data_IF_752946332128
#
_entry.id   IF_752946332128
#
_cell.length_a   1.000
_cell.length_b   1.000
_cell.length_c   1.000
_cell.angle_alpha   90.00
_cell.angle_beta   90.00
_cell.angle_gamma   90.00
#
_symmetry.space_group_name_H-M   'P 1'
#
loop_
_entity.id
_entity.type
_entity.pdbx_description
1 polymer ?
#
# COMPACT_ATOMS: atom_id res chain seq x y z
N UNK A 1 -14.33 -18.51 7.59
CA UNK A 1 -14.73 -17.21 7.95
C UNK A 1 -14.20 -15.84 6.79
N UNK A 2 -14.98 -14.96 7.15
CA UNK A 2 -15.39 -13.99 6.19
C UNK A 2 -14.13 -12.64 6.43
N UNK A 3 -13.87 -12.51 5.44
CA UNK A 3 -12.75 -11.40 5.07
C UNK A 3 -13.37 -10.14 5.57
N UNK A 4 -12.82 -9.10 6.18
CA UNK A 4 -13.47 -7.64 6.52
C UNK A 4 -13.81 -7.17 5.07
N UNK A 5 -14.81 -6.51 4.80
CA UNK A 5 -14.77 -5.51 3.54
C UNK A 5 -13.97 -4.12 3.67
N UNK A 6 -13.61 -4.03 2.75
CA UNK A 6 -12.79 -3.41 2.44
C UNK A 6 -13.68 -1.52 2.63
N UNK A 7 -13.13 -0.51 3.08
CA UNK A 7 -13.92 0.58 3.00
C UNK A 7 -14.33 0.85 1.73
N UNK A 8 -15.67 1.94 1.10
CA UNK A 8 -15.56 2.08 -0.27
C UNK A 8 -14.61 3.62 -0.57
N UNK A 9 -14.24 3.90 0.61
CA UNK A 9 -13.11 5.26 -0.07
C UNK A 9 -11.83 4.89 -0.55
N UNK A 10 -11.40 3.38 0.04
CA UNK A 10 -9.77 2.84 0.02
C UNK A 10 -10.10 2.09 -1.45
N UNK A 11 -11.33 1.74 -1.62
CA UNK A 11 -11.53 1.08 -2.88
C UNK A 11 -11.84 1.74 -4.09
N UNK A 12 -12.35 3.04 -3.94
CA UNK A 12 -12.67 4.18 -4.79
C UNK A 12 -11.28 4.53 -5.11
N UNK A 13 -10.07 4.86 -4.36
CA UNK A 13 -8.72 5.67 -4.55
C UNK A 13 -7.77 4.48 -4.79
N UNK A 14 -8.08 3.26 -4.89
CA UNK A 14 -7.13 2.08 -5.38
C UNK A 14 -7.75 1.27 -6.56
N UNK A 15 -7.13 0.53 -7.05
CA UNK A 15 -6.94 -0.77 -7.76
C UNK A 15 -6.74 -2.25 -6.97
N UNK A 16 -7.94 -2.98 -6.79
CA UNK A 16 -7.36 -4.18 -6.13
C UNK A 16 -6.35 -5.01 -6.86
N UNK A 17 -5.32 -5.38 -6.13
CA UNK A 17 -4.10 -6.54 -6.92
C UNK A 17 -4.36 -7.79 -6.58
N UNK A 18 -4.82 -7.73 -5.22
CA UNK A 18 -4.92 -9.67 -4.33
C UNK A 18 -5.21 -9.47 -3.26
N UNK A 19 -5.01 -11.09 -2.55
CA UNK A 19 -5.03 -11.31 -1.59
C UNK A 19 -3.36 -11.49 -1.18
N UNK A 20 -2.55 -11.13 0.61
CA UNK A 20 -1.66 -11.46 0.63
C UNK A 20 -2.01 -12.05 2.10
N UNK A 21 -0.99 -12.68 3.35
CA UNK A 21 -0.89 -12.83 4.22
C UNK A 21 -2.26 -12.92 5.15
N UNK A 22 -1.42 -11.35 5.14
CA UNK A 22 -2.50 -10.57 6.36
C UNK A 22 -3.41 -9.81 5.96
N UNK A 23 -3.98 -9.69 4.83
CA UNK A 23 -4.99 -8.79 4.16
C UNK A 23 -4.71 -9.10 2.55
N UNK A 24 -5.77 -8.17 2.24
CA UNK A 24 -5.55 -7.44 0.42
C UNK A 24 -4.80 -6.42 0.35
N UNK A 25 -4.13 -6.13 -0.80
CA UNK A 25 -3.30 -4.88 -1.52
C UNK A 25 -3.88 -4.64 -2.48
N UNK A 26 -3.59 -3.01 -2.09
CA UNK A 26 -4.26 -2.37 -3.44
C UNK A 26 -3.26 -1.38 -3.82
N UNK A 27 -3.26 -0.95 -5.11
CA UNK A 27 -2.40 -0.18 -5.74
C UNK A 27 -2.93 1.54 -5.93
N UNK A 28 -2.92 2.08 -5.16
CA UNK A 28 -3.55 3.59 -5.46
C UNK A 28 -3.27 4.08 -6.82
N UNK A 29 -4.54 5.11 -7.23
CA UNK A 29 -4.76 5.16 -8.61
C UNK A 29 -3.59 5.98 -8.69
N UNK A 30 -3.11 7.05 -7.97
CA UNK A 30 -2.29 8.54 -8.29
C UNK A 30 -1.25 7.84 -8.29
N UNK A 31 -0.42 7.53 -9.84
CA UNK A 31 0.44 7.03 -10.45
C UNK A 31 1.73 7.78 -10.28
N UNK A 32 1.94 8.64 -9.30
CA UNK A 32 2.97 10.24 -9.98
C UNK A 32 4.25 9.52 -8.92
N UNK A 33 3.64 8.31 -8.01
CA UNK A 33 4.68 8.06 -7.02
C UNK A 33 4.15 6.48 -6.84
N UNK A 34 5.32 5.15 -6.90
CA UNK A 34 4.59 3.77 -6.50
C UNK A 34 4.31 3.81 -4.77
N UNK A 35 2.67 3.64 -4.92
CA UNK A 35 2.10 4.06 -3.95
C UNK A 35 1.17 2.77 -3.25
N UNK A 36 1.72 1.80 -2.54
CA UNK A 36 0.76 0.28 -2.26
C UNK A 36 -0.03 0.81 -0.73
N UNK A 37 -1.44 0.15 -0.61
CA UNK A 37 -1.97 -0.07 0.42
C UNK A 37 -2.02 -1.36 0.41
N UNK A 38 -1.86 -1.95 2.12
CA UNK A 38 -2.30 -2.98 2.16
C UNK A 38 -3.00 -2.68 3.68
N UNK A 39 -4.27 -3.55 2.99
CA UNK A 39 -5.31 -3.51 4.52
C UNK A 39 -5.55 -5.29 4.91
N UNK A 40 -4.89 -5.12 6.05
CA UNK A 40 -4.95 -6.31 6.79
C UNK A 40 -6.80 -6.72 7.07
N UNK A 41 -6.81 -7.92 7.06
CA UNK A 41 -8.44 -8.69 7.81
C UNK A 41 -7.83 -8.85 9.08
N UNK A 42 -8.90 -7.49 9.60
CA UNK A 42 -8.92 -7.40 11.29
C UNK A 42 -10.21 -6.31 10.97
N UNK A 43 -10.88 -6.14 12.29
CA UNK A 43 -11.82 -5.04 12.91
C UNK A 43 -10.78 -4.29 13.61
N UNK A 44 -9.67 -4.47 14.30
CA UNK A 44 -9.03 -3.54 15.05
C UNK A 44 -8.25 -2.42 14.13
N UNK A 45 -8.55 -1.62 14.67
CA UNK A 45 -8.33 -0.30 13.84
C UNK A 45 -6.43 0.43 13.78
N UNK A 46 -6.34 -0.04 15.14
CA UNK A 46 -4.54 0.25 15.65
C UNK A 46 -3.65 -1.09 15.22
N UNK A 47 -2.40 -0.43 14.25
CA UNK A 47 -1.28 -1.80 14.15
C UNK A 47 -0.66 -1.87 15.42
N UNK A 48 -0.85 -1.29 16.13
CA UNK A 48 -0.13 -1.69 17.30
C UNK A 48 -0.76 -2.14 18.68
N UNK A 49 -2.25 -2.51 18.13
CA UNK A 49 -3.21 -3.47 19.07
C UNK A 49 -3.04 -4.35 18.54
N UNK A 50 -3.10 -5.05 17.16
CA UNK A 50 -3.53 -6.51 16.48
C UNK A 50 -2.99 -7.22 17.36
N UNK A 51 -3.47 -8.67 17.04
CA UNK A 51 -2.66 -9.70 17.87
C UNK A 51 -1.23 -10.15 17.06
N UNK A 52 -0.09 -10.18 18.11
CA UNK A 52 1.35 -10.58 17.26
C UNK A 52 1.34 -11.39 16.42
N UNK A 53 0.50 -12.45 16.21
CA UNK A 53 0.90 -13.21 14.68
C UNK A 53 0.25 -12.58 13.55
N UNK A 54 -0.82 -11.73 13.48
CA UNK A 54 -1.29 -11.13 12.68
C UNK A 54 -0.07 -9.59 12.37
N UNK A 55 0.29 -9.18 13.51
CA UNK A 55 1.49 -7.77 13.43
C UNK A 55 2.65 -8.26 12.81
N UNK A 56 2.92 -9.77 12.83
CA UNK A 56 4.17 -10.74 12.59
C UNK A 56 4.00 -10.56 10.46
N UNK A 57 3.24 -11.49 10.39
CA UNK A 57 2.08 -11.03 8.72
C UNK A 57 2.47 -9.99 8.41
N UNK A 58 1.35 -9.19 8.90
CA UNK A 58 1.50 -7.71 8.09
C UNK A 58 2.68 -7.28 7.64
N UNK A 59 3.92 -7.62 9.23
CA UNK A 59 5.25 -7.18 8.67
C UNK A 59 6.07 -7.41 7.30
N UNK A 60 5.92 -9.09 6.99
CA UNK A 60 6.31 -10.08 6.52
C UNK A 60 5.72 -9.46 5.08
N UNK A 61 4.88 -8.88 4.83
CA UNK A 61 3.86 -8.38 3.48
C UNK A 61 4.56 -7.03 3.42
N UNK A 62 4.56 -6.12 4.43
CA UNK A 62 5.16 -5.45 4.24
C UNK A 62 6.73 -5.44 3.65
N UNK A 63 7.17 -5.69 4.04
CA UNK A 63 8.66 -6.58 3.42
C UNK A 63 8.36 -6.92 1.39
N UNK A 64 7.77 -7.98 1.77
CA UNK A 64 7.49 -7.84 0.68
C UNK A 64 7.22 -6.87 -0.74
N UNK A 65 6.71 -6.07 -0.03
CA UNK A 65 6.43 -5.23 -0.97
C UNK A 65 7.31 -3.73 -0.78
N UNK A 66 8.12 -3.59 0.01
CA UNK A 66 9.40 -2.93 0.19
C UNK A 66 10.33 -3.24 -0.86
N UNK A 67 10.46 -4.51 -0.38
CA UNK A 67 11.75 -5.19 -1.80
C UNK A 67 11.46 -5.29 -2.89
N UNK A 68 9.99 -5.11 -3.50
CA UNK A 68 9.45 -4.91 -4.79
C UNK A 68 9.63 -3.45 -5.04
N UNK A 69 9.42 -2.33 -4.30
CA UNK A 69 9.80 -1.15 -4.59
C UNK A 69 11.23 -0.85 -4.53
N UNK A 70 11.98 -1.25 -3.70
CA UNK A 70 13.52 -0.73 -3.99
C UNK A 70 14.11 -1.89 -5.56
N UNK A 71 13.23 -2.82 -5.47
CA UNK A 71 14.30 -3.80 -6.86
C UNK A 71 13.79 -3.34 -7.90
N UNK A 72 12.59 -3.47 -7.95
CA UNK A 72 11.81 -3.28 -9.40
C UNK A 72 11.34 -1.71 -9.54
N UNK A 73 11.33 -1.00 -8.64
CA UNK A 73 10.73 0.26 -9.10
C UNK A 73 12.16 1.30 -8.40
N UNK A 74 13.18 1.06 -8.39
CA UNK A 74 14.22 1.88 -8.22
C UNK A 74 14.08 2.43 -6.94
N UNK A 75 13.56 2.68 -5.97
CA UNK A 75 12.90 3.12 -4.66
C UNK A 75 14.38 3.31 -3.79
N UNK A 76 14.80 4.45 -3.53
CA UNK A 76 16.19 4.25 -2.70
C UNK A 76 15.18 4.87 -1.16
N UNK A 77 13.58 5.00 -0.96
CA UNK A 77 13.63 4.94 0.13
C UNK A 77 12.14 4.44 0.48
N UNK A 78 11.84 3.77 1.26
CA UNK A 78 10.08 3.15 1.60
C UNK A 78 9.66 4.00 2.69
N UNK A 79 8.48 5.16 2.19
CA UNK A 79 7.92 5.82 3.73
C UNK A 79 6.79 4.23 3.99
N UNK A 80 6.19 3.92 5.36
CA UNK A 80 5.03 3.66 5.64
C UNK A 80 4.76 4.20 6.64
N UNK A 81 3.22 4.12 6.72
CA UNK A 81 2.53 4.80 7.78
C UNK A 81 1.57 4.11 7.51
N UNK A 82 0.59 4.03 9.09
CA UNK A 82 -0.82 3.79 9.24
C UNK A 82 -1.57 4.87 9.96
N UNK A 83 -1.83 5.63 9.21
CA UNK A 83 -2.88 6.99 9.51
C UNK A 83 -3.99 6.88 9.85
N UNK A 84 -5.16 6.36 9.44
CA UNK A 84 -6.39 6.15 9.93
C UNK A 84 -6.96 7.08 10.53
N UNK A 85 -6.63 8.90 10.18
CA UNK A 85 -7.47 9.57 10.46
C UNK A 85 -8.74 9.96 9.63
N UNK A 86 -9.00 9.40 8.69
CA UNK A 86 -10.36 9.76 7.82
C UNK A 86 -10.94 8.30 7.85
N UNK A 87 -10.28 7.49 7.32
CA UNK A 87 -10.53 6.05 7.09
C UNK A 87 -10.22 5.30 8.30
N UNK A 88 -11.70 4.64 9.16
CA UNK A 88 -10.75 4.16 10.50
C UNK A 88 -10.39 2.48 10.23
N UNK A 89 -10.74 1.88 8.75
CA UNK A 89 -10.32 0.59 9.03
C UNK A 89 -8.57 0.40 8.76
N UNK A 90 -8.20 -0.45 9.54
CA UNK A 90 -6.49 -0.22 9.46
C UNK A 90 -6.32 -0.37 8.35
N UNK A 91 -5.27 0.47 7.60
CA UNK A 91 -4.41 0.28 6.17
C UNK A 91 -3.17 1.04 6.66
N UNK A 92 -1.84 -0.09 5.58
CA UNK A 92 -0.66 0.64 6.09
C UNK A 92 -0.19 1.02 4.67
N UNK A 93 -0.21 1.89 4.54
CA UNK A 93 0.73 2.81 2.99
C UNK A 93 2.18 2.06 3.58
N UNK A 94 2.57 1.75 1.71
CA UNK A 94 4.02 1.87 1.40
C UNK A 94 3.97 2.51 0.15
N UNK A 95 4.78 3.36 0.26
CA UNK A 95 4.81 4.59 -0.65
C UNK A 95 6.93 4.37 -1.09
N UNK A 96 6.78 4.19 -2.45
CA UNK A 96 8.13 4.26 -2.74
C UNK A 96 8.77 5.39 -3.24
N UNK A 97 10.03 6.00 -2.38
CA UNK A 97 10.57 7.60 -2.97
C UNK A 97 11.56 7.75 -3.16
N UNK A 98 12.27 8.74 -4.26
CA UNK A 98 13.30 8.91 -4.28
C UNK A 98 13.92 9.86 -4.58
N UNK A 99 14.84 10.54 -4.28
CA UNK A 99 15.28 11.81 -4.77
C UNK A 99 14.88 12.20 -6.30
N UNK A 100 14.21 13.48 -6.33
CA UNK A 100 13.81 14.23 -7.65
C UNK A 100 12.29 13.50 -7.66
N UNK A 101 11.77 12.92 -6.78
CA UNK A 101 10.37 12.71 -7.02
C UNK A 101 9.66 13.64 -7.01
N UNK A 102 7.98 13.45 -7.09
CA UNK A 102 7.46 14.69 -7.47
C UNK A 102 7.03 15.42 -6.33
N UNK A 103 7.74 15.46 -5.15
CA UNK A 103 7.28 15.88 -3.66
C UNK A 103 8.75 15.94 -2.88
N UNK A 104 9.58 14.87 -3.31
CA UNK A 104 10.81 14.67 -2.16
C UNK A 104 11.35 16.20 -1.86
N UNK A 105 11.90 16.27 -0.73
CA UNK A 105 11.94 15.12 0.42
C UNK A 105 10.51 15.21 1.21
N UNK A 106 9.81 15.72 0.91
CA UNK A 106 8.49 16.14 1.72
C UNK A 106 7.93 14.65 1.75
N UNK A 107 6.85 13.90 3.00
CA UNK A 107 6.08 13.08 2.83
C UNK A 107 4.78 13.21 1.77
N UNK A 108 4.03 12.60 1.27
CA UNK A 108 3.34 13.07 0.13
C UNK A 108 2.20 13.48 0.62
N UNK A 109 1.37 12.92 1.72
CA UNK A 109 0.43 13.78 2.44
C UNK A 109 0.24 15.04 2.29
N UNK A 110 -0.81 15.81 2.00
CA UNK A 110 -0.20 17.28 1.88
C UNK A 110 0.40 18.09 1.38
N UNK A 111 1.35 17.19 0.40
CA UNK A 111 2.40 17.59 -0.35
C UNK A 111 2.09 17.45 -2.09
N UNK A 112 1.86 16.06 -1.91
CA UNK A 112 1.82 15.18 -3.47
C UNK A 112 1.00 16.05 -4.51
N UNK A 113 0.90 17.07 -5.27
CA UNK A 113 0.08 17.69 -6.20
C UNK A 113 0.58 17.11 -7.68
N UNK A 114 1.36 16.48 -7.59
CA UNK A 114 0.74 15.82 -9.06
C UNK A 114 0.58 14.74 -9.23
N UNK A 115 -0.09 14.41 -10.06
CA UNK A 115 -1.12 13.43 -10.37
C UNK A 115 -0.89 12.56 -12.09
N UNK A 116 -1.10 11.21 -12.20
CA UNK A 116 -1.08 10.30 -13.14
C UNK A 116 -1.79 9.13 -12.86
N UNK A 117 -1.91 7.98 -13.92
CA UNK A 117 -2.95 7.38 -13.63
C UNK A 117 -1.71 5.84 -14.66
N UNK A 118 -2.19 4.96 -13.54
CA UNK A 118 -1.50 3.48 -14.31
C UNK A 118 -2.70 3.35 -15.64
N UNK A 119 -1.53 2.53 -16.21
CA UNK A 119 -1.96 1.60 -17.61
C UNK A 119 -2.63 0.01 -17.15
N UNK A 120 -3.49 -0.15 -17.89
CA UNK A 120 -4.09 -1.79 -17.42
C UNK A 120 -2.95 -2.56 -17.21
N UNK A 121 -2.02 -2.16 -18.09
CA UNK A 121 -0.56 -3.21 -18.16
C UNK A 121 0.17 -3.25 -17.00
N UNK A 122 0.61 -1.80 -16.41
CA UNK A 122 1.48 -1.45 -15.73
C UNK A 122 0.58 -2.24 -13.93
N UNK A 123 -0.75 -2.12 -14.17
CA UNK A 123 -0.95 -2.55 -12.74
C UNK A 123 -1.36 -3.96 -12.86
N UNK A 124 -1.48 -4.89 -14.00
CA UNK A 124 -1.19 -6.12 -14.08
C UNK A 124 0.26 -6.68 -13.96
N UNK A 125 1.46 -5.82 -14.15
CA UNK A 125 2.69 -6.00 -14.04
C UNK A 125 2.54 -5.64 -12.59
N UNK A 126 2.49 -5.26 -11.95
CA UNK A 126 2.33 -5.05 -10.49
C UNK A 126 1.83 -6.05 -9.50
N UNK A 127 0.58 -6.29 -10.16
CA UNK A 127 -0.09 -7.64 -9.34
C UNK A 127 0.48 -8.84 -10.01
N UNK A 128 1.02 -9.30 -11.12
CA UNK A 128 2.04 -10.05 -11.09
C UNK A 128 3.00 -10.48 -10.34
N UNK A 129 3.84 -9.18 -10.23
CA UNK A 129 5.02 -9.22 -9.26
C UNK A 129 4.96 -9.56 -7.36
N UNK A 130 3.87 -8.86 -7.02
CA UNK A 130 3.25 -8.77 -5.83
C UNK A 130 2.22 -9.82 -5.61
N UNK A 131 1.45 -10.44 -6.07
CA UNK A 131 0.68 -11.39 -6.00
C UNK A 131 0.20 -12.63 -6.60
N UNK A 132 1.10 -12.86 -7.81
CA UNK A 132 1.81 -14.03 -8.60
C UNK A 132 0.80 -13.71 -9.39
N UNK A 133 0.51 -14.83 -10.28
CA UNK A 133 -0.28 -15.68 -11.58
C UNK A 133 -1.57 -15.65 -11.53
#
# INVERSE_FOLDING_TARGET
MTAQAIHPRLLSDSHILGPMSSGTLLLHRNAAVPWLILVPDTSETELMFVAETLRSSILEDAERVASYLRDHRHCEKVNMAALGNQVPQLHVHLVGRREGDACWPMPIWGHLEASSEWTEAQVSDVRRSLIGG
#
